data_IF_214331463526
#
_entry.id   IF_214331463526
#
_cell.length_a   1.000
_cell.length_b   1.000
_cell.length_c   1.000
_cell.angle_alpha   90.00
_cell.angle_beta   90.00
_cell.angle_gamma   90.00
#
_symmetry.space_group_name_H-M   'P 1'
#
loop_
_entity.id
_entity.type
_entity.pdbx_description
1 polymer ?
#
# COMPACT_ATOMS: atom_id res chain seq x y z
N UNK A 1 -25.42 67.07 19.70
CA UNK A 1 -25.13 65.94 18.23
C UNK A 1 -25.66 64.87 18.77
N UNK A 2 -26.49 64.52 17.55
CA UNK A 2 -26.71 62.76 17.35
C UNK A 2 -26.86 62.23 18.51
N UNK A 3 -27.80 61.56 18.89
CA UNK A 3 -28.84 60.64 18.78
C UNK A 3 -28.25 58.92 17.66
N UNK A 4 -28.51 57.81 18.65
CA UNK A 4 -29.40 56.90 17.93
C UNK A 4 -29.48 55.83 18.76
N UNK A 5 -30.42 55.43 19.62
CA UNK A 5 -30.27 53.99 19.76
C UNK A 5 -30.74 52.55 18.91
N UNK A 6 -29.98 51.71 19.13
CA UNK A 6 -30.10 50.32 18.13
C UNK A 6 -31.07 49.45 18.93
N UNK A 7 -32.61 49.83 18.38
CA UNK A 7 -33.85 48.73 18.15
C UNK A 7 -33.43 47.65 17.39
N UNK A 8 -33.44 46.57 18.04
CA UNK A 8 -33.42 45.05 16.99
C UNK A 8 -34.69 44.72 16.55
N UNK A 9 -35.47 45.05 15.20
CA UNK A 9 -36.72 44.29 14.90
C UNK A 9 -36.48 42.87 13.97
N UNK A 10 -36.84 41.94 14.60
CA UNK A 10 -36.84 40.91 14.13
C UNK A 10 -38.04 40.71 13.23
N UNK A 11 -37.50 40.20 11.62
CA UNK A 11 -38.26 40.22 10.69
C UNK A 11 -37.70 38.24 10.37
N UNK A 12 -39.38 37.36 10.37
CA UNK A 12 -39.15 36.35 10.20
C UNK A 12 -39.59 36.32 8.86
N UNK A 13 -38.70 35.97 7.86
CA UNK A 13 -39.49 35.92 6.48
C UNK A 13 -39.90 34.41 6.14
N UNK A 14 -41.34 34.15 6.00
CA UNK A 14 -41.34 32.77 5.75
C UNK A 14 -40.60 32.58 4.02
N UNK A 15 -39.69 31.70 3.85
CA UNK A 15 -39.37 30.85 2.62
C UNK A 15 -40.49 30.00 1.99
N UNK A 16 -41.27 30.06 1.27
CA UNK A 16 -42.11 28.64 0.88
C UNK A 16 -41.46 27.98 -0.07
N UNK A 17 -41.19 27.05 0.02
CA UNK A 17 -40.12 26.17 -1.36
C UNK A 17 -40.60 26.11 -2.51
N UNK A 18 -40.41 26.41 -3.51
CA UNK A 18 -40.81 26.20 -5.03
C UNK A 18 -40.65 25.19 -5.20
N UNK A 19 -41.32 24.48 -5.71
CA UNK A 19 -41.09 23.04 -6.29
C UNK A 19 -40.48 22.90 -7.86
N UNK A 20 -38.93 22.73 -7.65
CA UNK A 20 -37.98 22.34 -8.49
C UNK A 20 -38.93 20.43 -9.19
N UNK A 21 -38.92 21.06 -10.31
CA UNK A 21 -39.81 19.86 -11.22
C UNK A 21 -38.21 18.83 -11.46
N UNK A 22 -38.12 17.71 -10.99
CA UNK A 22 -37.26 16.56 -11.45
C UNK A 22 -36.63 16.85 -12.86
N UNK A 23 -35.42 16.75 -13.53
CA UNK A 23 -34.92 16.22 -14.64
C UNK A 23 -35.55 15.03 -15.39
N UNK A 24 -36.48 14.13 -15.85
CA UNK A 24 -36.23 13.67 -16.09
C UNK A 24 -34.99 12.69 -16.71
N UNK A 25 -34.50 11.65 -15.73
CA UNK A 25 -33.33 10.98 -15.92
C UNK A 25 -33.70 9.86 -17.71
N UNK A 26 -32.83 10.18 -18.81
CA UNK A 26 -33.01 9.43 -19.66
C UNK A 26 -31.91 7.92 -19.06
N UNK A 27 -32.18 6.71 -18.75
CA UNK A 27 -31.21 5.85 -17.91
C UNK A 27 -30.39 6.19 -19.73
N UNK A 28 -29.02 5.79 -19.87
CA UNK A 28 -28.51 5.19 -20.52
C UNK A 28 -28.44 3.73 -20.50
N UNK A 29 -29.04 2.79 -21.43
CA UNK A 29 -28.91 1.44 -21.50
C UNK A 29 -27.79 0.87 -20.79
N UNK A 30 -27.39 0.53 -19.96
CA UNK A 30 -26.20 -0.58 -19.73
C UNK A 30 -25.86 -1.45 -20.70
N UNK A 31 -24.97 -1.65 -21.59
CA UNK A 31 -25.31 -2.73 -22.33
C UNK A 31 -24.32 -4.26 -20.68
N UNK A 32 -25.55 -5.06 -21.16
CA UNK A 32 -25.21 -6.22 -19.84
C UNK A 32 -24.01 -6.47 -20.62
N UNK A 33 -22.92 -6.71 -20.72
CA UNK A 33 -22.09 -7.64 -21.38
C UNK A 33 -22.32 -9.09 -20.08
N UNK A 34 -23.27 -10.26 -20.56
CA UNK A 34 -23.46 -11.31 -20.61
C UNK A 34 -21.66 -11.72 -20.43
N UNK A 35 -21.70 -12.33 -19.30
CA UNK A 35 -20.57 -13.02 -19.14
C UNK A 35 -20.41 -14.48 -19.40
N UNK A 36 -20.08 -14.92 -20.00
CA UNK A 36 -20.24 -16.32 -20.93
C UNK A 36 -18.76 -16.59 -20.00
N UNK A 37 -18.59 -17.20 -18.88
CA UNK A 37 -17.81 -17.94 -18.37
C UNK A 37 -18.46 -19.32 -17.43
N UNK A 38 -18.14 -20.38 -18.99
CA UNK A 38 -17.76 -21.45 -17.77
C UNK A 38 -16.40 -21.78 -17.75
N UNK A 39 -16.07 -21.22 -16.55
CA UNK A 39 -14.68 -21.51 -15.61
C UNK A 39 -15.14 -22.38 -14.91
N UNK A 40 -14.46 -23.60 -14.67
CA UNK A 40 -14.74 -24.70 -13.42
C UNK A 40 -14.40 -24.14 -12.12
N UNK A 41 -14.27 -24.15 -10.95
CA UNK A 41 -13.55 -23.81 -9.87
C UNK A 41 -12.47 -24.25 -9.97
N UNK A 42 -11.21 -23.36 -10.47
CA UNK A 42 -10.05 -23.90 -10.35
C UNK A 42 -9.98 -24.55 -8.60
N UNK A 43 -9.66 -24.96 -7.55
CA UNK A 43 -9.24 -25.06 -6.48
C UNK A 43 -8.33 -24.21 -5.58
N UNK A 44 -9.60 -23.28 -5.05
CA UNK A 44 -8.45 -22.42 -4.26
C UNK A 44 -7.14 -22.90 -3.88
N UNK A 45 -6.24 -22.39 -4.24
CA UNK A 45 -4.80 -22.70 -3.32
C UNK A 45 -4.70 -22.76 -2.16
N UNK A 46 -4.43 -23.62 -1.40
CA UNK A 46 -4.24 -23.80 0.07
C UNK A 46 -3.25 -23.08 0.30
N UNK A 47 -3.29 -21.79 1.36
CA UNK A 47 -1.98 -21.14 1.73
C UNK A 47 -0.96 -22.07 2.13
N UNK A 48 -0.03 -21.73 1.58
CA UNK A 48 1.71 -22.11 1.80
C UNK A 48 2.01 -21.99 3.32
N UNK A 49 1.72 -21.08 3.76
CA UNK A 49 1.52 -20.75 5.07
C UNK A 49 0.57 -20.39 5.79
N UNK A 50 0.38 -21.13 6.94
CA UNK A 50 -0.90 -20.81 8.18
C UNK A 50 -0.48 -19.51 8.33
N UNK A 51 -1.46 -18.65 8.40
CA UNK A 51 -1.34 -17.57 9.37
C UNK A 51 -1.26 -17.97 10.63
N UNK A 52 0.37 -17.31 11.17
CA UNK A 52 0.84 -16.76 12.18
C UNK A 52 0.30 -15.93 12.94
N UNK A 53 -0.50 -16.22 13.85
CA UNK A 53 -1.63 -15.28 14.86
C UNK A 53 -0.61 -13.90 15.73
N UNK A 54 0.57 -14.31 15.64
CA UNK A 54 1.78 -13.70 16.75
C UNK A 54 2.27 -12.15 15.57
N UNK A 55 2.29 -12.03 14.29
CA UNK A 55 2.65 -10.92 13.50
C UNK A 55 1.81 -10.77 12.67
N UNK A 56 2.05 -9.30 11.97
CA UNK A 56 1.18 -8.85 10.96
C UNK A 56 -0.24 -8.65 10.83
N UNK A 57 -0.72 -8.73 12.62
CA UNK A 57 -1.98 -8.81 12.85
C UNK A 57 -2.28 -7.57 14.10
N UNK A 58 -3.39 -6.80 14.55
CA UNK A 58 -3.67 -6.27 15.64
C UNK A 58 -3.87 -7.32 16.72
N UNK A 59 -3.03 -6.69 17.88
CA UNK A 59 -3.49 -7.69 18.91
C UNK A 59 -4.06 -7.28 20.05
N UNK A 60 -4.99 -7.85 20.69
CA UNK A 60 -5.76 -7.06 21.84
C UNK A 60 -5.47 -6.71 22.91
N UNK A 61 -5.64 -5.51 23.39
CA UNK A 61 -5.55 -4.33 23.81
C UNK A 61 -4.02 -4.02 24.01
N UNK A 62 -3.38 -3.90 22.55
CA UNK A 62 -2.06 -3.31 22.15
C UNK A 62 -2.76 -1.96 21.75
N UNK A 63 -1.61 -0.82 22.46
CA UNK A 63 -1.90 0.57 22.38
C UNK A 63 -1.33 1.33 21.46
N UNK A 64 -0.23 0.47 21.08
CA UNK A 64 0.88 1.12 19.73
C UNK A 64 0.83 0.95 18.74
N UNK A 65 1.71 1.02 17.26
CA UNK A 65 1.74 0.82 16.44
C UNK A 65 1.91 -1.39 15.69
N UNK A 66 1.12 -1.63 15.16
CA UNK A 66 1.68 -2.86 14.42
C UNK A 66 3.26 -2.76 14.81
N UNK A 67 3.87 -4.49 15.02
CA UNK A 67 5.29 -4.15 14.37
C UNK A 67 5.87 -4.91 12.98
N UNK A 68 6.62 -3.47 13.28
CA UNK A 68 7.01 -2.97 11.74
C UNK A 68 8.37 -3.94 11.19
N UNK A 69 8.13 -4.94 10.23
CA UNK A 69 8.85 -5.46 9.40
C UNK A 69 9.18 -5.06 8.36
N UNK A 70 9.32 -3.98 7.70
CA UNK A 70 10.00 -3.28 7.03
C UNK A 70 11.56 -2.40 7.56
N UNK A 71 12.58 -2.16 6.99
CA UNK A 71 13.43 -1.05 7.75
C UNK A 71 13.14 0.55 7.80
N UNK A 72 12.77 0.57 6.97
CA UNK A 72 11.64 1.92 6.72
C UNK A 72 10.58 2.19 7.97
N UNK A 73 9.60 1.20 7.80
CA UNK A 73 8.74 1.33 8.97
C UNK A 73 9.38 1.17 10.06
N UNK A 74 10.71 0.47 10.83
CA UNK A 74 11.42 0.43 12.12
C UNK A 74 11.76 2.08 12.73
N UNK A 75 12.40 2.65 11.45
CA UNK A 75 12.81 3.61 11.81
C UNK A 75 11.96 4.77 11.92
N UNK A 76 10.56 4.36 11.24
CA UNK A 76 9.08 5.50 11.31
C UNK A 76 8.70 5.54 12.65
N UNK A 77 8.33 3.86 12.65
CA UNK A 77 8.02 3.41 14.63
C UNK A 77 8.72 4.19 15.38
N UNK A 78 10.25 3.87 15.36
CA UNK A 78 10.99 4.79 16.59
C UNK A 78 11.04 5.86 16.26
N UNK A 79 11.12 6.83 15.52
CA UNK A 79 10.43 8.31 15.19
C UNK A 79 9.09 8.35 15.79
N UNK A 80 7.91 7.64 15.54
CA UNK A 80 6.82 8.30 16.06
C UNK A 80 6.69 7.75 17.83
N UNK A 81 7.15 6.70 18.19
CA UNK A 81 7.10 6.24 19.34
C UNK A 81 7.87 6.76 20.29
N UNK A 82 8.93 6.90 19.71
CA UNK A 82 10.20 7.87 21.06
C UNK A 82 10.38 8.87 21.17
N UNK A 83 10.24 9.35 19.52
CA UNK A 83 10.63 10.88 19.60
C UNK A 83 9.44 11.99 19.60
N UNK A 84 8.67 11.48 18.76
CA UNK A 84 7.46 12.34 18.65
C UNK A 84 6.04 12.37 20.31
N UNK A 85 6.06 10.79 20.38
CA UNK A 85 5.00 10.49 21.44
C UNK A 85 5.45 11.14 22.90
N UNK A 86 6.86 11.08 23.08
CA UNK A 86 7.40 11.82 23.95
C UNK A 86 7.55 13.34 24.28
N UNK A 87 7.79 13.97 23.35
CA UNK A 87 7.83 15.24 22.99
C UNK A 87 6.41 15.85 23.37
N UNK A 88 5.45 15.05 22.43
CA UNK A 88 4.10 15.32 22.73
C UNK A 88 3.29 15.56 24.28
N UNK A 89 3.73 14.17 24.85
CA UNK A 89 3.92 13.99 26.44
C UNK A 89 4.39 15.00 27.43
N UNK A 90 5.65 15.65 27.39
CA UNK A 90 6.60 16.46 27.82
C UNK A 90 5.61 18.20 27.69
N UNK A 91 5.42 17.87 26.47
CA UNK A 91 4.73 19.38 26.26
C UNK A 91 3.03 19.49 26.75
N UNK A 92 2.40 18.11 26.64
CA UNK A 92 1.02 18.21 27.33
C UNK A 92 1.29 18.01 28.82
N UNK A 93 2.27 17.48 29.39
CA UNK A 93 2.41 17.29 30.57
C UNK A 93 2.65 18.61 31.28
N UNK A 94 3.43 19.69 30.70
CA UNK A 94 3.73 20.87 30.81
C UNK A 94 2.47 21.81 30.77
N UNK A 95 1.70 22.05 29.67
CA UNK A 95 0.70 22.22 29.58
C UNK A 95 -0.42 22.06 30.99
N UNK A 96 -0.60 20.63 31.11
CA UNK A 96 -1.29 20.37 31.77
C UNK A 96 -1.03 20.98 34.04
N UNK A 97 0.03 21.17 33.60
CA UNK A 97 0.61 21.53 35.78
C UNK A 97 0.47 23.08 35.53
N UNK A 98 0.73 23.81 34.44
CA UNK A 98 0.17 25.09 34.30
C UNK A 98 -1.28 25.28 34.22
N UNK A 99 -1.83 24.49 33.85
CA UNK A 99 -3.32 24.60 34.17
C UNK A 99 -3.71 24.16 35.75
N UNK A 100 -3.24 23.02 36.03
CA UNK A 100 -3.44 22.54 37.75
C UNK A 100 -2.78 23.89 38.41
N UNK A 101 -1.83 24.47 38.26
CA UNK A 101 -1.18 25.45 38.73
C UNK A 101 -1.74 26.73 38.83
N UNK A 102 -2.56 27.05 38.20
CA UNK A 102 -3.34 28.64 37.68
C UNK A 102 -4.60 28.29 38.30
N UNK A 103 -5.47 27.08 38.27
CA UNK A 103 -6.14 26.73 38.94
C UNK A 103 -6.05 26.79 40.73
N UNK A 104 -5.05 25.98 41.07
CA UNK A 104 -4.58 26.41 42.49
C UNK A 104 -4.82 27.72 43.04
N UNK A 105 -3.33 28.22 42.68
CA UNK A 105 -2.45 29.39 42.82
C UNK A 105 -3.82 30.48 42.92
N UNK A 106 -4.51 30.50 41.62
CA UNK A 106 -5.08 31.90 40.85
C UNK A 106 -7.10 31.51 41.57
N UNK A 107 -7.20 30.48 42.10
CA UNK A 107 -8.51 30.34 42.36
C UNK A 107 -9.18 31.42 43.27
N UNK A 108 -10.34 32.05 43.31
CA UNK A 108 -10.80 33.24 43.92
C UNK A 108 -10.24 32.96 44.98
N UNK A 109 -10.62 32.34 45.94
CA UNK A 109 -10.07 32.42 47.54
C UNK A 109 -8.75 32.91 48.11
N UNK A 110 -7.58 31.93 46.87
CA UNK A 110 -6.12 32.33 46.86
C UNK A 110 -5.64 33.56 46.65
N UNK A 111 -6.72 34.16 45.08
CA UNK A 111 -6.02 35.15 44.85
C UNK A 111 -7.37 36.04 44.39
N UNK A 112 -7.76 36.99 45.76
CA UNK A 112 -8.74 37.87 45.17
C UNK A 112 -8.88 39.18 44.56
N UNK A 113 -7.76 39.58 44.35
CA UNK A 113 -7.36 40.72 43.72
C UNK A 113 -6.95 39.86 42.39
N UNK A 114 -7.21 39.84 41.18
CA UNK A 114 -6.68 39.32 39.94
C UNK A 114 -5.59 40.62 39.55
N UNK A 115 -4.44 40.34 38.78
CA UNK A 115 -3.80 40.96 38.11
C UNK A 115 -4.43 41.94 37.21
N UNK A 116 -3.90 42.97 36.62
CA UNK A 116 -4.35 43.62 35.25
C UNK A 116 -3.00 43.64 34.40
N UNK A 117 -1.84 43.08 34.82
CA UNK A 117 -0.89 42.67 33.41
C UNK A 117 -1.55 42.31 32.04
N UNK A 118 -1.27 43.07 31.16
CA UNK A 118 -2.25 42.20 29.57
C UNK A 118 -1.29 41.66 28.82
N UNK A 119 0.52 41.80 29.00
CA UNK A 119 1.20 41.40 27.69
C UNK A 119 2.46 41.69 28.75
N UNK A 120 3.33 40.70 27.74
CA UNK A 120 4.60 40.75 28.35
C UNK A 120 5.54 40.54 27.27
N UNK A 121 6.10 41.21 26.32
CA UNK A 121 7.10 40.92 25.36
C UNK A 121 8.14 39.97 25.22
N UNK A 122 8.59 39.77 26.29
CA UNK A 122 9.85 38.77 26.44
C UNK A 122 9.27 37.71 26.76
N UNK A 123 8.26 37.23 27.41
CA UNK A 123 7.65 35.95 27.33
C UNK A 123 6.84 35.45 25.88
N UNK A 124 6.03 36.63 25.48
CA UNK A 124 5.35 36.32 24.09
C UNK A 124 6.58 35.80 23.00
N UNK A 125 7.93 36.75 23.23
CA UNK A 125 9.06 36.09 21.85
C UNK A 125 9.59 34.70 22.33
N UNK A 126 9.60 34.28 23.94
CA UNK A 126 9.88 32.94 24.34
C UNK A 126 8.68 31.77 23.73
N UNK A 127 7.92 32.35 23.19
CA UNK A 127 6.42 31.00 23.85
C UNK A 127 6.85 30.87 21.99
N UNK A 128 6.79 31.75 21.50
CA UNK A 128 6.66 31.92 19.65
C UNK A 128 7.82 31.44 19.24
N UNK A 129 9.40 31.66 20.05
CA UNK A 129 10.54 30.86 18.98
C UNK A 129 10.74 29.26 19.60
N UNK A 130 10.00 29.19 21.20
CA UNK A 130 10.49 27.76 21.42
C UNK A 130 10.01 26.93 20.51
N UNK A 131 8.44 26.91 20.40
CA UNK A 131 7.62 26.55 19.48
C UNK A 131 8.34 26.34 18.02
N UNK A 132 8.69 27.51 17.34
CA UNK A 132 9.03 27.30 15.96
C UNK A 132 10.24 26.23 15.85
N UNK A 133 11.53 26.18 16.69
CA UNK A 133 12.94 26.06 16.93
C UNK A 133 12.41 24.28 17.35
N UNK A 134 11.30 24.06 17.85
CA UNK A 134 10.93 22.15 18.04
C UNK A 134 10.41 22.00 16.53
N UNK A 135 9.34 22.80 15.88
CA UNK A 135 9.25 22.31 14.86
C UNK A 135 10.00 22.36 13.89
N UNK A 136 11.05 22.94 13.84
CA UNK A 136 12.33 22.64 12.82
C UNK A 136 13.41 21.76 13.47
N UNK A 137 13.36 21.18 14.50
CA UNK A 137 14.09 19.65 14.95
C UNK A 137 13.28 18.56 14.54
N UNK A 138 12.16 18.51 14.30
CA UNK A 138 10.95 17.43 13.95
C UNK A 138 11.30 17.54 12.31
N UNK A 139 11.59 18.62 11.84
CA UNK A 139 11.58 18.51 10.76
C UNK A 139 12.59 17.76 9.58
N UNK A 140 13.67 18.04 10.03
CA UNK A 140 14.97 17.41 9.67
C UNK A 140 14.50 15.70 9.75
N UNK A 141 14.36 15.39 10.94
CA UNK A 141 14.17 13.69 10.35
C UNK A 141 13.59 13.19 9.91
N UNK A 142 12.65 13.97 9.97
CA UNK A 142 11.22 13.95 9.05
C UNK A 142 11.08 13.71 8.13
N UNK A 143 11.65 15.20 7.27
CA UNK A 143 12.32 14.63 5.54
C UNK A 143 13.13 13.66 5.26
N UNK A 144 14.31 12.96 5.85
CA UNK A 144 15.10 12.30 5.64
C UNK A 144 14.12 10.73 5.37
N UNK A 145 13.27 10.52 6.17
CA UNK A 145 12.72 9.55 6.32
C UNK A 145 11.35 9.21 5.32
N UNK A 146 10.65 10.54 4.92
CA UNK A 146 10.06 11.18 3.71
C UNK A 146 11.04 10.79 2.30
N UNK A 147 12.06 11.41 2.44
CA UNK A 147 12.78 10.47 0.79
C UNK A 147 13.06 9.48 0.92
N UNK A 148 12.95 8.43 1.93
CA UNK A 148 13.42 6.94 2.10
C UNK A 148 12.52 6.57 1.47
N UNK A 149 10.88 7.06 1.99
CA UNK A 149 9.84 6.38 1.40
C UNK A 149 9.47 6.60 -0.26
N UNK A 150 9.90 8.07 -0.40
CA UNK A 150 9.33 8.36 -1.75
C UNK A 150 10.94 8.28 -3.11
N UNK A 151 12.02 7.54 -2.50
CA UNK A 151 13.06 7.49 -3.66
C UNK A 151 13.27 5.75 -3.11
N UNK A 152 12.39 4.87 -4.48
CA UNK A 152 12.71 3.27 -4.12
C UNK A 152 13.71 2.91 -4.69
N UNK A 153 14.46 1.87 -3.70
CA UNK A 153 15.55 1.45 -4.54
C UNK A 153 15.05 0.46 -6.09
N UNK A 154 15.86 0.11 -6.72
CA UNK A 154 15.67 -0.93 -7.87
C UNK A 154 14.63 -2.05 -7.53
N UNK A 155 13.26 -2.14 -7.89
CA UNK A 155 12.48 -3.46 -8.24
C UNK A 155 12.97 -4.37 -8.34
N UNK A 156 12.86 -5.93 -7.73
CA UNK A 156 12.99 -7.32 -7.81
C UNK A 156 12.02 -7.67 -8.51
N UNK A 157 10.69 -7.11 -7.88
CA UNK A 157 9.76 -7.63 -8.63
C UNK A 157 8.50 -6.32 -8.26
N UNK A 158 7.20 -6.39 -9.46
CA UNK A 158 6.76 -5.88 -9.58
C UNK A 158 5.32 -5.99 -9.67
N UNK A 159 4.22 -5.49 -8.47
CA UNK A 159 2.78 -5.67 -8.21
C UNK A 159 1.72 -4.74 -8.73
N UNK A 160 1.18 -5.09 -9.51
CA UNK A 160 0.23 -4.01 -10.05
C UNK A 160 -1.78 -4.56 -9.06
N UNK A 161 -1.48 -3.38 -8.22
CA UNK A 161 -2.67 -3.37 -7.05
C UNK A 161 -4.01 -2.63 -7.90
N UNK A 162 -5.22 -3.18 -7.68
CA UNK A 162 -6.47 -2.58 -8.49
C UNK A 162 -7.36 -2.53 -7.49
N UNK A 163 -7.84 -1.40 -6.71
CA UNK A 163 -9.05 -1.01 -5.99
C UNK A 163 -10.30 -1.59 -6.85
N UNK A 164 -11.23 -2.21 -6.68
CA UNK A 164 -12.43 -2.24 -6.86
C UNK A 164 -13.28 -2.58 -5.65
N UNK A 165 -14.88 -1.86 -5.95
CA UNK A 165 -16.02 -1.52 -4.77
C UNK A 165 -16.45 -3.47 -5.07
N UNK A 166 -16.10 -4.43 -3.47
CA UNK A 166 -15.39 -4.23 -2.84
C UNK A 166 -14.55 -5.52 -2.37
N UNK A 167 -13.65 -5.36 -3.27
CA UNK A 167 -11.96 -6.48 -3.53
C UNK A 167 -10.97 -5.93 -4.08
N UNK A 168 -10.02 -6.72 -3.97
CA UNK A 168 -9.05 -6.16 -4.91
C UNK A 168 -8.60 -7.30 -5.81
N UNK A 169 -7.81 -6.53 -6.87
CA UNK A 169 -7.06 -7.39 -8.13
C UNK A 169 -5.58 -7.33 -8.10
N UNK A 170 -5.18 -8.25 -8.40
CA UNK A 170 -3.44 -7.85 -8.67
C UNK A 170 -3.01 -8.34 -9.68
N UNK A 171 -2.14 -7.77 -10.59
CA UNK A 171 -1.46 -8.41 -11.33
C UNK A 171 0.38 -8.14 -11.04
N UNK A 172 0.84 -9.29 -11.72
CA UNK A 172 2.16 -9.80 -11.73
C UNK A 172 2.77 -9.41 -13.17
N UNK A 173 2.84 -8.33 -13.86
CA UNK A 173 3.26 -8.07 -15.32
C UNK A 173 4.85 -8.41 -15.41
N UNK A 174 5.80 -8.77 -14.39
CA UNK A 174 7.14 -9.35 -14.66
C UNK A 174 7.41 -10.69 -14.56
N UNK A 175 5.76 -11.93 -14.29
CA UNK A 175 5.78 -12.83 -14.27
C UNK A 175 4.91 -13.76 -15.01
N UNK A 176 4.53 -13.26 -16.20
CA UNK A 176 3.72 -13.61 -17.09
C UNK A 176 2.17 -12.57 -17.56
N UNK A 177 2.54 -11.84 -16.33
CA UNK A 177 1.07 -10.64 -15.98
C UNK A 177 -0.62 -11.71 -15.65
N UNK A 178 -0.26 -12.90 -15.29
CA UNK A 178 -1.20 -13.52 -14.43
C UNK A 178 -2.33 -12.62 -13.51
N UNK A 179 -3.11 -12.43 -13.25
CA UNK A 179 -4.24 -11.70 -12.24
C UNK A 179 -4.91 -13.03 -11.38
N UNK A 180 -4.58 -12.15 -10.07
CA UNK A 180 -5.36 -12.65 -8.63
C UNK A 180 -6.81 -11.89 -8.23
N UNK A 181 -7.76 -11.71 -8.11
CA UNK A 181 -9.04 -11.65 -7.58
C UNK A 181 -9.11 -12.06 -5.82
N UNK A 182 -9.00 -10.91 -5.00
CA UNK A 182 -9.06 -11.08 -4.03
C UNK A 182 -10.07 -10.67 -3.05
N UNK A 183 -10.92 -11.60 -2.54
CA UNK A 183 -12.39 -11.47 -1.67
C UNK A 183 -12.17 -11.30 -0.46
N UNK A 184 -12.63 -10.84 0.38
CA UNK A 184 -12.84 -11.38 1.86
C UNK A 184 -13.75 -12.65 2.33
N UNK A 185 -13.19 -12.90 3.00
CA UNK A 185 -14.12 -14.54 3.42
C UNK A 185 -15.31 -14.34 4.75
N UNK A 186 -16.11 -15.16 4.14
CA UNK A 186 -17.76 -14.66 4.72
C UNK A 186 -16.99 -15.86 5.75
N UNK A 187 -17.62 -15.46 7.76
CA UNK A 187 -18.05 -16.42 8.16
C UNK A 187 -18.54 -17.77 8.20
N UNK A 188 -18.22 -19.20 8.88
CA UNK A 188 -19.18 -19.87 8.47
C UNK A 188 -20.83 -20.13 9.06
N UNK A 189 -21.40 -18.63 9.51
CA UNK A 189 -22.72 -18.55 9.43
C UNK A 189 -23.71 -17.94 8.47
N UNK A 190 -22.37 -17.13 7.44
CA UNK A 190 -22.69 -16.48 6.64
C UNK A 190 -22.62 -16.91 4.97
N UNK A 191 -22.16 -18.20 4.95
CA UNK A 191 -21.94 -18.92 3.89
C UNK A 191 -23.13 -20.47 3.48
N UNK A 192 -23.26 -20.64 2.24
CA UNK A 192 -24.13 -21.90 1.97
C UNK A 192 -23.98 -23.13 2.24
N UNK A 193 -24.38 -24.00 1.96
CA UNK A 193 -23.56 -25.47 3.06
C UNK A 193 -22.87 -25.56 1.31
N UNK A 194 -21.48 -26.02 1.81
CA UNK A 194 -20.71 -26.28 0.46
C UNK A 194 -19.88 -24.84 0.15
N UNK A 195 -19.78 -24.08 0.19
CA UNK A 195 -19.56 -22.29 -0.03
C UNK A 195 -17.98 -22.87 1.18
N UNK A 196 -16.78 -22.35 0.55
CA UNK A 196 -15.64 -22.24 1.39
C UNK A 196 -16.13 -20.34 2.27
N UNK A 197 -15.57 -20.79 3.59
CA UNK A 197 -15.63 -19.76 5.06
C UNK A 197 -14.33 -19.72 5.37
N UNK A 198 -14.34 -19.05 6.10
CA UNK A 198 -13.25 -18.09 7.08
C UNK A 198 -12.58 -19.34 8.16
N UNK A 199 -11.75 -20.18 7.82
CA UNK A 199 -10.90 -20.80 9.10
C UNK A 199 -9.89 -19.65 9.35
N UNK A 200 -9.28 -20.70 10.74
CA UNK A 200 -7.88 -19.83 11.42
C UNK A 200 -6.71 -20.12 10.75
N UNK A 201 -7.04 -20.70 10.04
CA UNK A 201 -5.41 -20.90 8.77
C UNK A 201 -5.89 -19.43 7.79
N UNK A 202 -6.69 -19.25 7.74
CA UNK A 202 -6.71 -17.83 6.59
C UNK A 202 -6.52 -16.72 7.08
N UNK A 203 -7.08 -16.52 8.44
CA UNK A 203 -6.62 -15.68 9.53
C UNK A 203 -7.77 -15.06 9.99
N UNK A 204 -7.31 -13.48 10.88
CA UNK A 204 -8.75 -12.85 11.49
C UNK A 204 -9.74 -12.47 10.87
N UNK A 205 -10.58 -12.90 11.54
CA UNK A 205 -12.14 -12.06 10.83
C UNK A 205 -11.87 -10.63 10.63
N UNK A 206 -12.50 -10.29 9.26
CA UNK A 206 -12.76 -9.17 8.74
C UNK A 206 -11.14 -9.09 8.08
N UNK A 207 -10.17 -9.61 7.77
CA UNK A 207 -8.98 -9.85 7.40
C UNK A 207 -8.77 -10.98 6.48
N UNK A 208 -8.83 -11.81 6.73
CA UNK A 208 -8.47 -13.25 5.74
C UNK A 208 -9.59 -13.29 4.60
N UNK A 209 -9.02 -13.03 3.81
CA UNK A 209 -9.33 -13.32 1.86
C UNK A 209 -8.74 -14.89 1.56
N UNK A 210 -10.21 -14.60 0.29
CA UNK A 210 -10.19 -15.95 -0.51
C UNK A 210 -8.88 -16.56 -1.31
N UNK A 211 -7.86 -15.56 -1.71
CA UNK A 211 -6.90 -15.63 -2.27
C UNK A 211 -5.65 -14.77 -1.81
N UNK A 212 -4.76 -14.89 -0.96
CA UNK A 212 -3.44 -14.16 -0.97
C UNK A 212 -3.06 -13.94 -1.76
N UNK A 213 -2.08 -12.70 -1.65
CA UNK A 213 -1.24 -12.45 -2.59
C UNK A 213 0.20 -12.66 -1.98
N UNK A 214 1.36 -13.02 -3.05
CA UNK A 214 2.80 -13.68 -2.28
C UNK A 214 3.58 -13.35 -3.07
N UNK A 215 4.70 -12.76 -2.46
CA UNK A 215 5.73 -11.83 -2.46
C UNK A 215 7.30 -12.56 -1.80
N UNK A 216 8.37 -12.56 -2.52
CA UNK A 216 9.09 -13.16 -2.09
C UNK A 216 10.20 -12.49 -1.32
N UNK A 217 10.17 -13.16 0.22
CA UNK A 217 11.43 -12.25 1.31
C UNK A 217 12.77 -11.72 0.77
N UNK A 218 13.25 -10.74 1.32
CA UNK A 218 14.26 -10.21 1.17
C UNK A 218 14.56 -9.39 -0.23
N UNK A 219 13.30 -9.24 -1.06
CA UNK A 219 13.22 -8.19 -1.94
C UNK A 219 12.83 -7.25 -2.44
N UNK A 220 12.95 -6.19 -3.21
CA UNK A 220 12.32 -5.50 -3.39
C UNK A 220 11.09 -5.59 -4.14
N UNK A 221 10.44 -4.94 -3.54
CA UNK A 221 8.68 -5.05 -3.99
C UNK A 221 7.96 -3.88 -4.12
N UNK A 222 7.78 -3.49 -5.83
CA UNK A 222 7.16 -2.39 -6.32
C UNK A 222 5.91 -2.49 -6.38
N UNK A 223 4.96 -1.60 -5.77
CA UNK A 223 3.59 -1.46 -6.10
C UNK A 223 3.16 -0.64 -6.46
N UNK A 224 2.22 -0.76 -8.10
CA UNK A 224 1.94 0.41 -8.75
C UNK A 224 0.22 0.35 -8.36
N UNK A 225 -0.06 1.38 -7.69
CA UNK A 225 -1.37 1.05 -7.25
C UNK A 225 -2.34 2.21 -7.72
N UNK A 226 -3.56 1.50 -7.96
CA UNK A 226 -4.66 1.97 -8.69
C UNK A 226 -6.36 2.06 -8.53
N UNK A 227 -7.25 2.34 -9.33
CA UNK A 227 -8.60 1.39 -9.53
C UNK A 227 -9.28 1.95 -10.00
N UNK A 228 -10.62 0.86 -10.76
CA UNK A 228 -11.34 1.04 -11.51
C UNK A 228 -12.69 1.95 -11.23
N UNK A 229 -12.77 2.31 -9.84
CA UNK A 229 -14.13 3.04 -9.99
C UNK A 229 -13.98 4.24 -8.99
N UNK A 230 -14.09 3.76 -7.64
CA UNK A 230 -13.93 5.30 -6.27
C UNK A 230 -12.36 5.03 -6.11
N UNK A 231 -11.83 6.21 -5.01
CA UNK A 231 -10.52 6.11 -4.30
C UNK A 231 -10.71 5.14 -2.89
N UNK A 232 -9.52 3.95 -3.00
CA UNK A 232 -9.51 3.30 -2.46
C UNK A 232 -8.28 3.43 -1.47
N UNK A 233 -7.60 2.88 -0.52
CA UNK A 233 -6.33 3.08 -0.32
C UNK A 233 -5.73 1.69 0.40
N UNK A 234 -4.48 1.35 -0.27
CA UNK A 234 -3.65 -0.15 -0.14
C UNK A 234 -2.95 0.40 1.18
N UNK A 235 -3.04 -0.37 2.12
CA UNK A 235 -2.28 -0.01 3.48
C UNK A 235 -1.78 -1.65 3.92
N UNK A 236 -1.04 -1.51 4.63
CA UNK A 236 -0.25 -2.54 5.76
C UNK A 236 0.58 -2.14 6.54
N UNK A 237 0.05 -1.97 8.14
CA UNK A 237 0.51 -1.67 9.10
C UNK A 237 1.60 -2.15 9.25
N UNK A 238 2.14 -3.28 9.58
CA UNK A 238 3.02 -3.60 9.64
C UNK A 238 4.41 -3.04 8.07
N UNK A 239 4.07 -3.12 7.59
CA UNK A 239 5.00 -2.79 6.29
C UNK A 239 5.44 -1.01 6.42
N UNK A 240 4.11 -0.35 7.23
CA UNK A 240 4.72 1.33 6.75
C UNK A 240 3.85 1.71 5.76
N UNK A 241 3.03 0.96 4.72
CA UNK A 241 2.90 1.21 3.95
C UNK A 241 1.34 1.65 3.60
N UNK A 242 1.18 3.11 3.09
CA UNK A 242 -0.21 3.44 2.85
C UNK A 242 -0.17 4.24 1.55
N UNK A 243 -1.16 4.37 0.70
CA UNK A 243 -0.56 4.71 -0.54
C UNK A 243 -2.41 4.64 -1.47
N UNK A 244 -2.55 5.91 -1.68
CA UNK A 244 -4.39 5.86 -2.43
C UNK A 244 -4.27 5.18 -3.74
N UNK A 245 -5.40 4.28 -3.53
CA UNK A 245 -6.02 3.59 -5.15
C UNK A 245 -6.83 4.93 -5.79
N UNK A 246 -6.34 5.56 -6.83
CA UNK A 246 -6.78 6.46 -7.12
C UNK A 246 -7.33 6.21 -8.82
N UNK A 247 -8.45 6.00 -9.17
CA UNK A 247 -8.92 5.93 -10.61
C UNK A 247 -8.46 6.98 -11.50
N UNK A 248 -7.43 6.68 -13.09
CA UNK A 248 -6.89 7.41 -13.83
C UNK A 248 -5.43 8.03 -13.53
N UNK A 249 -5.15 7.27 -11.94
CA UNK A 249 -3.72 7.56 -11.30
C UNK A 249 -3.46 6.14 -11.35
N UNK A 250 -1.83 6.09 -11.94
CA UNK A 250 -1.02 5.20 -10.90
C UNK A 250 0.06 5.66 -10.25
N UNK A 251 -0.01 5.23 -8.92
CA UNK A 251 0.94 5.45 -7.62
C UNK A 251 1.40 4.71 -7.36
N UNK A 252 2.84 4.82 -6.72
CA UNK A 252 3.75 4.31 -6.71
C UNK A 252 4.42 3.93 -5.03
N UNK A 253 4.52 2.52 -4.56
CA UNK A 253 5.27 2.00 -3.42
C UNK A 253 5.70 1.03 -3.14
N UNK A 254 7.22 1.15 -1.98
CA UNK A 254 7.43 -0.02 -2.30
C UNK A 254 7.64 -0.55 -0.70
N UNK A 255 8.04 -1.74 -0.93
CA UNK A 255 8.39 -2.63 0.62
C UNK A 255 9.62 -3.65 0.52
N UNK A 256 10.30 -3.60 0.96
CA UNK A 256 11.24 -5.16 1.33
C UNK A 256 11.10 -5.82 2.64
N UNK A 257 10.81 -7.05 2.96
CA UNK A 257 10.54 -7.64 4.14
C UNK A 257 11.24 -9.00 4.01
N UNK A 258 11.87 -9.24 4.82
CA UNK A 258 12.93 -9.94 5.52
C UNK A 258 12.03 -11.49 5.97
N UNK A 259 11.32 -11.48 6.47
CA UNK A 259 10.39 -12.17 7.32
C UNK A 259 9.51 -13.03 6.50
N UNK A 260 9.60 -14.04 6.45
CA UNK A 260 8.27 -14.89 5.61
C UNK A 260 7.02 -14.67 7.07
N UNK A 261 5.82 -15.15 6.48
CA UNK A 261 4.65 -15.05 7.21
C UNK A 261 3.36 -14.53 6.19
N UNK A 262 2.65 -14.13 7.30
CA UNK A 262 0.78 -13.83 6.35
C UNK A 262 0.96 -12.13 7.00
N UNK A 263 0.73 -11.44 6.69
CA UNK A 263 0.83 -9.36 6.63
C UNK A 263 -0.74 -9.14 6.14
N UNK A 264 -1.50 -8.51 6.93
CA UNK A 264 -2.77 -7.91 6.85
C UNK A 264 -2.66 -6.53 6.88
N UNK A 265 -3.68 -6.32 5.72
CA UNK A 265 -3.70 -4.64 5.65
C UNK A 265 -5.81 -4.64 5.19
N UNK A 266 -6.21 -3.40 5.16
CA UNK A 266 -7.06 -3.04 4.60
C UNK A 266 -7.41 -1.50 4.06
N UNK A 267 -8.59 -1.76 3.54
CA UNK A 267 -8.68 -0.55 2.54
C UNK A 267 -8.93 0.54 3.54
N UNK A 268 -8.04 2.30 3.41
CA UNK A 268 -7.49 2.88 3.76
C UNK A 268 -8.47 4.32 3.36
N UNK A 269 -9.39 4.44 2.83
CA UNK A 269 -10.09 5.42 2.29
C UNK A 269 -11.09 4.63 2.10
N UNK A 270 -12.29 5.84 2.03
CA UNK A 270 -13.67 5.78 2.42
C UNK A 270 -14.31 4.86 0.91
N UNK A 271 -14.54 3.88 0.50
CA UNK A 271 -15.18 3.82 -1.02
C UNK A 271 -16.64 2.75 -0.85
N UNK A 272 -17.51 3.25 0.52
CA UNK A 272 -18.70 3.09 -0.03
C UNK A 272 -19.24 2.19 0.88
N UNK A 273 -20.28 1.36 0.54
CA UNK A 273 -21.25 0.34 1.62
C UNK A 273 -20.40 -0.24 2.12
N UNK A 274 -19.75 -1.01 1.72
CA UNK A 274 -18.82 -2.01 1.77
C UNK A 274 -17.09 -1.63 2.29
N UNK A 275 -16.49 -0.67 2.78
CA UNK A 275 -15.37 -0.12 2.74
C UNK A 275 -14.67 -0.69 3.49
N UNK A 276 -15.56 -1.46 4.75
CA UNK A 276 -14.63 -2.41 6.04
C UNK A 276 -14.57 -3.45 5.39
N UNK A 277 -15.12 -4.17 4.38
CA UNK A 277 -15.23 -5.44 3.89
C UNK A 277 -14.23 -5.77 3.02
N UNK A 278 -13.59 -5.31 2.71
CA UNK A 278 -12.21 -5.37 1.12
C UNK A 278 -10.74 -5.31 1.93
N UNK A 279 -10.35 -6.07 2.75
CA UNK A 279 -8.96 -6.67 3.41
C UNK A 279 -8.11 -6.40 2.33
N UNK A 280 -6.75 -6.79 2.86
CA UNK A 280 -5.51 -7.04 2.11
C UNK A 280 -4.39 -7.78 3.17
N UNK A 281 -4.62 -9.47 1.84
CA UNK A 281 -3.51 -10.48 3.15
C UNK A 281 -2.61 -10.80 2.03
N UNK A 282 -1.13 -10.76 2.55
CA UNK A 282 0.54 -10.34 1.81
C UNK A 282 0.94 -11.89 2.63
N UNK A 283 1.53 -12.94 1.81
CA UNK A 283 2.20 -13.62 2.25
C UNK A 283 3.64 -13.57 1.55
N UNK A 284 4.62 -13.58 2.61
CA UNK A 284 5.84 -13.54 2.19
C UNK A 284 6.52 -15.04 2.48
N UNK A 285 7.11 -15.33 1.15
CA UNK A 285 7.71 -16.74 1.17
C UNK A 285 9.18 -16.71 0.93
N UNK A 286 9.78 -17.71 0.89
CA UNK A 286 11.26 -17.87 0.39
C UNK A 286 11.46 -17.63 -1.01
N UNK A 287 11.92 -17.37 -1.61
CA UNK A 287 12.26 -16.97 -3.32
C UNK A 287 11.57 -18.34 -3.74
N UNK A 288 12.21 -19.69 -3.35
CA UNK A 288 11.84 -20.88 -4.28
C UNK A 288 10.78 -21.10 -4.02
N UNK A 289 9.73 -20.86 -3.02
CA UNK A 289 8.28 -21.15 -2.69
C UNK A 289 7.52 -20.14 -3.36
N UNK A 290 7.86 -18.56 -4.06
CA UNK A 290 7.52 -17.78 -4.69
C UNK A 290 7.37 -17.85 -6.10
N UNK A 291 8.51 -19.06 -6.39
CA UNK A 291 8.91 -19.35 -8.07
C UNK A 291 7.85 -20.56 -8.31
N UNK A 292 7.90 -21.61 -7.29
CA UNK A 292 6.85 -22.58 -7.21
C UNK A 292 5.55 -22.23 -7.49
N UNK A 293 5.17 -20.93 -6.32
CA UNK A 293 3.54 -20.27 -6.62
C UNK A 293 3.48 -19.81 -7.86
N UNK A 294 4.33 -18.81 -8.24
CA UNK A 294 4.25 -18.20 -9.85
C UNK A 294 3.92 -19.28 -10.81
N UNK A 295 4.74 -20.43 -10.68
CA UNK A 295 4.61 -21.20 -12.02
C UNK A 295 3.09 -22.02 -11.47
N UNK A 296 2.28 -22.53 -10.70
CA UNK A 296 1.45 -23.00 -10.09
C UNK A 296 0.10 -21.79 -10.86
N UNK A 297 0.15 -21.02 -10.29
CA UNK A 297 -0.75 -19.91 -11.31
C UNK A 297 -0.36 -19.62 -12.84
N UNK A 298 0.26 -20.48 -13.67
CA UNK A 298 0.98 -20.40 -14.85
C UNK A 298 1.54 -19.26 -15.13
N UNK A 299 2.07 -18.47 -14.68
CA UNK A 299 3.51 -17.80 -14.53
C UNK A 299 4.84 -18.36 -14.86
N UNK A 300 5.37 -17.28 -15.22
CA UNK A 300 7.38 -17.46 -15.61
C UNK A 300 7.97 -16.66 -14.78
N UNK A 301 9.30 -17.01 -13.95
CA UNK A 301 9.88 -16.42 -13.47
C UNK A 301 10.78 -15.79 -14.62
N UNK A 302 11.24 -14.05 -14.10
CA UNK A 302 12.27 -13.37 -15.38
C UNK A 302 13.22 -14.10 -14.98
N UNK A 303 14.22 -14.08 -16.24
CA UNK A 303 15.49 -15.15 -16.84
C UNK A 303 14.56 -16.73 -16.94
N UNK A 304 13.77 -17.20 -16.89
CA UNK A 304 13.62 -19.15 -16.74
C UNK A 304 13.47 -19.22 -18.42
N UNK A 305 14.09 -19.73 -18.80
CA UNK A 305 14.48 -20.61 -20.72
C UNK A 305 13.26 -21.41 -20.14
N UNK A 306 12.15 -21.62 -21.07
CA UNK A 306 11.14 -22.12 -21.22
C UNK A 306 11.10 -23.56 -21.00
N UNK A 307 11.08 -24.48 -20.06
CA UNK A 307 11.01 -26.08 -20.23
C UNK A 307 11.07 -26.75 -20.83
N UNK A 308 11.84 -26.91 -21.17
CA UNK A 308 11.94 -28.02 -22.42
C UNK A 308 10.88 -29.08 -22.48
N UNK A 309 9.72 -29.26 -22.95
CA UNK A 309 8.94 -30.61 -23.14
C UNK A 309 9.53 -32.08 -22.76
N UNK A 310 9.02 -32.56 -22.01
CA UNK A 310 10.10 -34.02 -21.66
C UNK A 310 9.72 -34.95 -23.05
N UNK A 311 11.26 -34.53 -23.71
CA UNK A 311 10.98 -35.13 -24.67
C UNK A 311 11.09 -36.74 -24.55
N UNK A 312 9.77 -37.74 -25.08
CA UNK A 312 9.13 -38.38 -25.58
C UNK A 312 9.75 -39.64 -26.07
N UNK A 313 11.18 -39.15 -26.43
CA UNK A 313 11.72 -40.24 -27.08
C UNK A 313 12.70 -41.42 -26.37
N UNK A 314 11.87 -42.46 -25.46
CA UNK A 314 13.57 -43.53 -25.21
C UNK A 314 14.32 -43.27 -26.12
N UNK A 315 15.35 -43.79 -26.22
CA UNK A 315 16.51 -44.09 -26.65
C UNK A 315 17.45 -45.10 -25.99
N UNK A 316 17.51 -46.42 -25.59
CA UNK A 316 18.21 -47.46 -24.59
C UNK A 316 19.91 -47.00 -25.06
N UNK A 317 20.97 -47.11 -24.52
CA UNK A 317 22.24 -46.82 -25.07
C UNK A 317 22.85 -48.03 -25.81
N UNK A 318 23.05 -47.61 -26.81
CA UNK A 318 23.93 -48.51 -27.86
C UNK A 318 25.03 -47.84 -27.10
N UNK A 319 26.02 -48.75 -27.06
CA UNK A 319 27.48 -48.51 -26.98
C UNK A 319 28.31 -48.43 -28.16
N UNK A 320 29.52 -47.23 -28.46
CA UNK A 320 29.99 -47.89 -29.11
C UNK A 320 31.52 -47.03 -29.12
N UNK A 321 32.78 -47.98 -29.39
CA UNK A 321 34.52 -47.88 -28.60
C UNK A 321 34.42 -46.44 -29.75
N UNK A 322 35.72 -46.46 -29.15
CA UNK A 322 36.58 -45.64 -29.46
C UNK A 322 37.25 -45.40 -30.74
N UNK A 323 37.57 -44.82 -31.66
CA UNK A 323 39.15 -43.67 -32.12
C UNK A 323 39.33 -44.40 -33.78
N UNK A 324 40.07 -44.09 -34.25
CA UNK A 324 40.55 -42.58 -34.49
C UNK A 324 40.39 -41.67 -35.83
N UNK A 325 41.19 -40.18 -35.75
CA UNK A 325 41.49 -39.22 -36.56
C UNK A 325 41.83 -39.56 -37.90
N UNK A 326 41.72 -38.29 -38.75
CA UNK A 326 42.48 -37.86 -39.46
C UNK A 326 42.19 -36.52 -40.35
N UNK A 327 42.84 -35.46 -40.12
CA UNK A 327 43.37 -34.61 -41.78
C UNK A 327 41.99 -33.92 -42.28
N UNK A 328 42.48 -32.06 -42.25
CA UNK A 328 42.24 -31.36 -42.78
C UNK A 328 42.33 -31.45 -44.79
N UNK A 329 42.22 -30.73 -45.64
CA UNK A 329 42.84 -29.72 -45.82
C UNK A 329 41.41 -28.51 -46.15
N UNK A 330 42.12 -27.63 -46.51
CA UNK A 330 42.05 -25.38 -47.21
C UNK A 330 42.19 -25.83 -48.31
N UNK A 331 42.04 -24.79 -49.48
CA UNK A 331 41.31 -23.28 -49.42
C UNK A 331 41.12 -23.00 -50.74
N UNK A 332 40.13 -22.23 -51.54
CA UNK A 332 39.91 -21.20 -52.45
C UNK A 332 39.03 -20.31 -52.51
N UNK A 333 38.96 -19.05 -51.87
CA UNK A 333 39.13 -17.85 -52.85
C UNK A 333 37.64 -17.27 -53.63
N UNK A 334 37.58 -16.02 -53.16
CA UNK A 334 36.39 -15.48 -53.69
C UNK A 334 35.68 -14.18 -52.84
N UNK A 335 36.12 -13.11 -53.24
CA UNK A 335 35.89 -11.51 -52.59
C UNK A 335 35.41 -10.52 -54.24
N UNK A 336 35.27 -9.45 -53.75
CA UNK A 336 34.31 -8.38 -52.77
C UNK A 336 32.83 -7.85 -53.20
N UNK A 337 32.48 -7.46 -51.81
CA UNK A 337 32.28 -5.87 -52.16
C UNK A 337 30.89 -5.48 -51.18
N UNK A 338 31.11 -4.32 -49.82
CA UNK A 338 30.49 -3.67 -50.21
C UNK A 338 30.49 -2.82 -48.68
N UNK A 339 31.27 -1.50 -48.48
CA UNK A 339 31.55 -1.16 -47.12
C UNK A 339 30.19 -0.12 -46.70
N UNK A 340 30.01 0.50 -46.03
CA UNK A 340 29.21 1.50 -44.84
C UNK A 340 29.19 1.16 -44.08
N UNK A 341 30.13 2.62 -43.02
CA UNK A 341 30.13 2.36 -41.86
C UNK A 341 29.16 4.15 -41.49
N UNK A 342 28.57 4.41 -40.69
CA UNK A 342 28.31 5.54 -39.94
C UNK A 342 28.10 5.36 -38.95
N UNK A 343 28.04 6.55 -37.20
CA UNK A 343 28.28 6.62 -36.46
C UNK A 343 27.29 6.88 -35.76
N UNK A 344 27.16 6.78 -34.03
CA UNK A 344 26.05 6.80 -33.56
C UNK A 344 25.43 7.86 -32.99
N UNK A 345 23.95 7.70 -33.02
CA UNK A 345 23.17 8.92 -32.44
C UNK A 345 23.18 8.89 -30.95
N UNK A 346 23.20 10.24 -30.32
CA UNK A 346 23.04 10.63 -29.05
C UNK A 346 21.74 11.65 -28.88
N UNK A 347 20.57 11.48 -28.30
CA UNK A 347 20.12 12.67 -27.21
C UNK A 347 19.31 12.25 -26.18
N UNK A 348 19.82 12.45 -24.86
CA UNK A 348 19.44 13.65 -24.19
C UNK A 348 18.08 13.93 -23.93
N UNK A 349 17.88 14.31 -22.49
CA UNK A 349 17.00 14.74 -21.95
C UNK A 349 16.28 15.91 -21.80
N UNK A 350 14.68 15.75 -21.91
CA UNK A 350 13.38 17.11 -21.91
C UNK A 350 12.95 16.95 -20.42
N UNK A 351 13.81 18.08 -19.66
CA UNK A 351 13.10 18.90 -18.87
C UNK A 351 12.06 20.18 -19.29
N UNK A 352 11.03 20.52 -18.29
CA UNK A 352 9.80 21.59 -18.28
C UNK A 352 8.83 21.40 -19.02
N UNK A 353 7.85 21.22 -18.01
CA UNK A 353 6.80 22.27 -17.12
C UNK A 353 5.26 22.91 -18.18
N UNK A 354 4.50 22.48 -17.78
CA UNK A 354 3.56 23.52 -16.90
C UNK A 354 2.22 23.14 -16.29
#
# INVERSE_FOLDING_TARGET
MKRIGWAIALAAAAMTPVAAAAPQATTPAVAQAAANTTAAPAAAATPAIAADAEFGVPRPGALGIQEQVTELGREAANFHDYWLLTLCAVISLFVLALLAYTMVRYRRSANPKPSRTSHNTFIEVVWTLVPVLILVAIAVPSISLLRKQYSPPPADLTVKVIGNQWYWTYQYPDNGGFEIISNMLKEKADVKAGERFRTDADGPPLLAVDERIVIPAGKVVKFIVTSNDVIHAFAIPAFWTKIDANPGRLNETWVKVDRPGVYFGQCSELCGARHGYMPIAIEVVPPAQFAAWVASKGGTMPGAKPAAAPDSTGSSPVSDAAVPAAAQPQPATGTPDSAATQPPVTNQAATAQN
#
